data_IF_703418695812
#
_entry.id   IF_703418695812
#
_cell.length_a   1.000
_cell.length_b   1.000
_cell.length_c   1.000
_cell.angle_alpha   90.00
_cell.angle_beta   90.00
_cell.angle_gamma   90.00
#
_symmetry.space_group_name_H-M   'P 1'
#
loop_
_entity.id
_entity.type
_entity.pdbx_description
1 polymer ?
#
# COMPACT_ATOMS: atom_id res chain seq x y z
N UNK A 1 13.55 -2.76 -85.31
CA UNK A 1 14.23 -2.63 -84.16
C UNK A 1 13.33 -2.79 -82.71
N UNK A 2 13.56 -3.64 -82.18
CA UNK A 2 13.37 -4.04 -80.96
C UNK A 2 13.94 -2.85 -79.41
N UNK A 3 12.68 -2.35 -78.65
CA UNK A 3 13.41 -1.46 -78.32
C UNK A 3 13.08 -2.43 -76.89
N UNK A 4 14.07 -1.83 -75.48
CA UNK A 4 14.55 -2.77 -74.31
C UNK A 4 13.54 -2.28 -73.47
N UNK A 5 12.67 -3.23 -72.83
CA UNK A 5 11.81 -3.55 -71.73
C UNK A 5 12.69 -3.27 -70.87
N UNK A 6 12.56 -1.93 -70.15
CA UNK A 6 13.25 -1.32 -68.53
C UNK A 6 12.68 -2.51 -67.77
N UNK A 7 13.41 -3.23 -66.99
CA UNK A 7 12.53 -4.35 -65.83
C UNK A 7 12.87 -3.21 -64.87
N UNK A 8 11.40 -2.85 -64.05
CA UNK A 8 11.18 -1.96 -62.99
C UNK A 8 11.56 -2.50 -61.87
N UNK A 9 11.99 -1.85 -60.73
CA UNK A 9 12.79 -1.94 -59.90
C UNK A 9 11.84 -2.42 -58.47
N UNK A 10 11.56 -3.94 -58.37
CA UNK A 10 10.12 -4.33 -57.43
C UNK A 10 10.77 -4.76 -56.40
N UNK A 11 11.86 -5.08 -56.50
CA UNK A 11 12.64 -5.73 -55.55
C UNK A 11 13.49 -4.60 -54.30
N UNK A 12 13.71 -3.72 -54.73
CA UNK A 12 13.74 -2.36 -53.58
C UNK A 12 12.50 -1.99 -52.97
N UNK A 13 11.73 -1.72 -53.50
CA UNK A 13 10.03 -1.34 -52.68
C UNK A 13 9.96 -2.28 -51.55
N UNK A 14 10.11 -3.75 -52.31
CA UNK A 14 9.86 -5.24 -51.29
C UNK A 14 10.88 -4.96 -50.34
N UNK A 15 11.95 -4.74 -50.26
CA UNK A 15 12.91 -4.67 -49.28
C UNK A 15 12.86 -3.80 -48.18
N UNK A 16 11.97 -2.80 -49.51
CA UNK A 16 12.03 -1.08 -47.99
C UNK A 16 10.68 -1.54 -47.19
N UNK A 17 9.41 -2.03 -47.91
CA UNK A 17 8.51 -2.61 -47.37
C UNK A 17 8.83 -3.57 -45.74
N UNK A 18 9.23 -4.37 -46.25
CA UNK A 18 10.22 -5.67 -45.31
C UNK A 18 10.93 -5.11 -44.53
N UNK A 19 11.63 -4.16 -44.73
CA UNK A 19 12.49 -3.01 -43.29
C UNK A 19 11.61 -2.15 -42.90
N UNK A 20 10.76 -1.87 -43.15
CA UNK A 20 9.74 -0.26 -42.33
C UNK A 20 9.16 -1.77 -41.56
N UNK A 21 8.48 -2.88 -41.81
CA UNK A 21 7.96 -3.75 -41.07
C UNK A 21 8.61 -4.50 -39.93
N UNK A 22 9.93 -4.47 -40.09
CA UNK A 22 10.91 -5.18 -39.20
C UNK A 22 11.13 -3.55 -37.91
N UNK A 23 11.18 -2.41 -38.30
CA UNK A 23 11.45 -1.37 -37.73
C UNK A 23 10.25 -1.22 -36.80
N UNK A 24 9.26 -1.35 -37.71
CA UNK A 24 7.73 -1.32 -36.94
C UNK A 24 7.65 -2.48 -36.09
N UNK A 25 7.66 -3.87 -35.91
CA UNK A 25 7.81 -4.45 -35.12
C UNK A 25 8.56 -4.53 -33.96
N UNK A 26 9.93 -4.33 -34.27
CA UNK A 26 11.07 -4.11 -33.32
C UNK A 26 10.28 -2.75 -32.18
N UNK A 27 10.24 -2.02 -32.92
CA UNK A 27 9.69 -0.16 -31.83
C UNK A 27 8.47 -0.66 -31.17
N UNK A 28 7.35 -1.60 -31.30
CA UNK A 28 6.37 -2.14 -30.98
C UNK A 28 6.55 -3.52 -29.53
N UNK A 29 7.87 -3.45 -28.99
CA UNK A 29 8.20 -4.56 -28.15
C UNK A 29 8.35 -3.77 -27.10
N UNK A 30 9.28 -2.66 -27.22
CA UNK A 30 9.78 -1.57 -26.68
C UNK A 30 9.06 -0.96 -25.24
N UNK A 31 8.09 -0.94 -25.34
CA UNK A 31 7.02 0.14 -25.14
C UNK A 31 6.35 -0.30 -23.48
N UNK A 32 6.30 -1.65 -23.26
CA UNK A 32 5.37 -2.58 -22.15
C UNK A 32 6.15 -2.34 -21.04
N UNK A 33 8.01 -2.69 -21.02
CA UNK A 33 8.62 -2.48 -19.99
C UNK A 33 8.29 -1.02 -19.08
N UNK A 34 8.23 0.15 -19.46
CA UNK A 34 7.96 1.08 -18.63
C UNK A 34 7.32 1.64 -17.92
N UNK A 35 5.91 0.64 -17.65
CA UNK A 35 4.65 0.94 -16.90
C UNK A 35 5.10 -0.13 -15.01
N UNK A 36 6.01 -0.67 -15.44
CA UNK A 36 6.67 -1.46 -14.10
C UNK A 36 7.60 -0.71 -13.51
N UNK A 37 8.67 -0.39 -14.46
CA UNK A 37 9.76 0.62 -13.85
C UNK A 37 9.19 1.99 -13.08
N UNK A 38 8.33 2.60 -13.73
CA UNK A 38 7.69 3.77 -13.43
C UNK A 38 6.71 3.78 -12.21
N UNK A 39 5.98 2.60 -11.78
CA UNK A 39 5.19 2.34 -10.88
C UNK A 39 5.92 1.88 -9.44
N UNK A 40 7.49 0.95 -9.66
CA UNK A 40 8.58 0.91 -8.57
C UNK A 40 9.00 2.38 -8.50
N UNK A 41 9.40 3.33 -9.50
CA UNK A 41 10.06 4.12 -8.70
C UNK A 41 9.35 5.20 -8.01
N UNK A 42 7.39 5.50 -8.59
CA UNK A 42 6.83 6.08 -7.96
C UNK A 42 6.55 5.42 -6.02
N UNK A 43 6.77 4.04 -6.41
CA UNK A 43 6.92 3.44 -4.65
C UNK A 43 7.69 3.77 -4.06
N UNK A 44 9.01 3.80 -4.59
CA UNK A 44 10.15 4.11 -3.98
C UNK A 44 10.52 5.57 -3.39
N UNK A 45 9.75 6.57 -4.49
CA UNK A 45 9.81 7.57 -3.98
C UNK A 45 8.69 8.25 -3.39
N UNK A 46 7.64 7.18 -2.73
CA UNK A 46 6.86 7.23 -1.77
C UNK A 46 7.79 6.75 -0.24
N UNK A 47 8.00 5.42 -0.35
CA UNK A 47 9.16 5.80 0.61
C UNK A 47 9.71 6.91 1.45
N UNK A 48 10.70 7.32 0.41
CA UNK A 48 11.82 8.37 0.74
C UNK A 48 10.72 9.78 0.96
N UNK A 49 9.60 9.77 0.57
CA UNK A 49 8.70 11.16 0.72
C UNK A 49 8.10 10.79 1.86
N UNK A 50 7.98 9.40 2.58
CA UNK A 50 7.33 9.63 3.88
C UNK A 50 8.40 9.26 5.04
N UNK A 51 9.67 8.96 4.53
CA UNK A 51 10.86 8.60 5.50
C UNK A 51 10.59 10.44 5.56
N UNK A 52 11.09 11.43 4.52
CA UNK A 52 11.00 13.09 4.83
C UNK A 52 10.11 13.13 6.12
N UNK A 53 8.79 12.89 5.56
CA UNK A 53 7.79 13.20 6.89
C UNK A 53 7.83 13.05 7.99
N UNK A 54 8.48 11.51 8.47
CA UNK A 54 8.76 11.06 9.71
C UNK A 54 9.94 11.26 10.40
N UNK A 55 10.89 12.03 9.46
CA UNK A 55 11.96 12.96 10.12
C UNK A 55 11.30 14.27 10.69
N UNK A 56 10.73 14.94 9.52
CA UNK A 56 10.20 16.20 10.15
C UNK A 56 9.08 16.44 11.07
N UNK A 57 8.68 15.09 11.51
CA UNK A 57 7.68 14.82 12.77
C UNK A 57 9.06 14.45 13.72
N UNK A 58 9.77 13.63 13.67
CA UNK A 58 10.66 13.80 15.14
C UNK A 58 11.26 15.14 15.11
N UNK A 59 11.46 15.88 14.24
CA UNK A 59 12.46 17.05 14.53
C UNK A 59 11.49 17.89 15.26
N UNK A 60 10.22 18.02 14.61
CA UNK A 60 9.36 19.06 15.38
C UNK A 60 9.22 19.06 16.53
N UNK A 61 8.76 17.16 16.99
CA UNK A 61 8.42 17.03 18.45
C UNK A 61 9.85 17.48 19.13
N UNK A 62 11.39 17.19 18.89
CA UNK A 62 12.67 17.55 19.10
C UNK A 62 12.64 18.54 19.47
N UNK A 63 12.25 19.61 18.44
CA UNK A 63 12.35 21.22 18.98
C UNK A 63 11.65 21.85 20.02
N UNK A 64 10.30 21.16 20.25
CA UNK A 64 9.14 21.46 21.05
C UNK A 64 9.73 21.56 22.70
N UNK A 65 9.55 23.07 23.11
CA UNK A 65 10.08 23.25 24.74
C UNK A 65 9.35 22.23 25.34
N UNK A 66 9.72 22.07 26.80
CA UNK A 66 8.56 21.04 27.44
C UNK A 66 7.64 21.67 28.04
N UNK A 67 6.60 20.78 28.26
CA UNK A 67 5.09 21.79 28.35
C UNK A 67 4.44 22.32 27.19
N UNK A 68 5.00 22.08 26.32
CA UNK A 68 4.34 22.15 25.04
C UNK A 68 3.82 20.73 24.40
N UNK A 69 2.80 20.46 23.26
CA UNK A 69 2.31 19.29 22.85
C UNK A 69 3.51 19.19 21.41
N UNK A 70 3.87 18.03 21.76
CA UNK A 70 4.45 17.77 20.61
C UNK A 70 4.51 17.30 19.59
N UNK A 71 3.65 16.93 18.92
CA UNK A 71 2.92 17.04 18.04
C UNK A 71 2.35 18.07 16.89
N UNK A 72 2.62 17.83 15.68
CA UNK A 72 2.17 19.41 14.98
C UNK A 72 0.71 19.13 14.88
N UNK A 73 -0.54 20.42 14.95
CA UNK A 73 -1.41 20.10 15.14
C UNK A 73 -2.35 19.71 13.42
N UNK A 74 -1.26 20.74 12.12
CA UNK A 74 -1.41 20.68 11.40
C UNK A 74 -0.22 20.35 10.43
N UNK A 75 -0.22 19.32 8.84
CA UNK A 75 1.30 19.37 7.81
C UNK A 75 1.96 20.41 7.77
N UNK A 76 1.05 21.90 8.09
CA UNK A 76 1.36 22.80 7.32
C UNK A 76 2.29 23.34 8.68
N UNK A 77 1.67 22.99 9.84
CA UNK A 77 3.29 23.42 11.32
C UNK A 77 4.48 22.73 10.80
N UNK A 78 4.40 22.17 10.18
CA UNK A 78 6.25 21.34 9.86
C UNK A 78 6.75 21.94 8.95
N UNK A 79 5.66 23.03 8.00
CA UNK A 79 6.63 23.86 6.97
C UNK A 79 7.13 25.04 7.82
N UNK A 80 6.52 25.38 8.40
CA UNK A 80 5.96 27.24 9.26
C UNK A 80 6.08 26.50 11.05
N UNK A 81 6.88 26.41 12.01
CA UNK A 81 6.52 26.39 13.69
C UNK A 81 5.90 27.82 13.56
N UNK A 82 4.84 27.95 14.33
CA UNK A 82 4.17 29.26 15.28
C UNK A 82 4.76 29.65 16.31
N UNK A 83 5.45 28.56 16.75
CA UNK A 83 5.84 28.42 18.54
C UNK A 83 6.75 29.02 18.88
N UNK A 84 8.05 29.03 17.51
CA UNK A 84 9.39 29.71 17.97
C UNK A 84 8.97 30.97 16.79
N UNK A 85 9.66 32.35 17.22
CA UNK A 85 9.36 33.60 16.42
C UNK A 85 11.03 33.29 15.53
N UNK A 86 11.47 32.42 15.15
CA UNK A 86 12.14 32.67 14.33
C UNK A 86 11.52 31.35 13.40
N UNK A 87 11.79 31.59 12.13
CA UNK A 87 11.27 30.60 10.99
C UNK A 87 12.18 29.25 10.94
N UNK A 88 11.71 28.19 11.60
CA UNK A 88 12.21 26.29 11.73
C UNK A 88 11.20 26.12 11.03
N UNK A 89 11.86 25.33 9.74
CA UNK A 89 11.43 24.93 8.66
C UNK A 89 11.63 23.32 8.78
N UNK A 90 10.64 21.97 9.31
CA UNK A 90 11.10 20.60 9.44
C UNK A 90 10.94 20.12 8.27
N UNK A 91 9.63 20.28 7.14
CA UNK A 91 9.62 19.84 6.09
C UNK A 91 10.05 21.14 4.80
N UNK A 92 10.42 20.56 3.56
CA UNK A 92 10.63 21.80 2.72
C UNK A 92 10.05 22.32 1.90
N UNK A 93 8.82 21.09 1.21
CA UNK A 93 7.73 21.63 0.73
C UNK A 93 6.72 20.63 1.23
N UNK A 94 5.63 20.10 1.06
CA UNK A 94 4.67 19.86 0.85
C UNK A 94 4.59 18.78 -0.56
N UNK A 95 4.85 17.54 0.36
CA UNK A 95 5.02 16.59 -1.01
C UNK A 95 3.85 15.80 -1.70
N UNK A 96 3.63 15.89 -3.07
CA UNK A 96 2.78 15.12 -3.57
C UNK A 96 2.81 13.45 -3.28
N UNK A 97 2.16 12.80 -3.46
CA UNK A 97 1.80 11.81 -3.07
C UNK A 97 2.10 10.92 -4.78
N UNK A 98 3.59 10.13 -4.91
CA UNK A 98 3.40 9.64 -6.61
C UNK A 98 2.58 8.91 -6.54
N UNK A 99 1.47 7.82 -6.14
CA UNK A 99 1.15 7.01 -6.70
C UNK A 99 -0.64 7.84 -6.91
N UNK A 100 -0.92 8.72 -6.03
CA UNK A 100 -2.22 9.63 -6.54
C UNK A 100 -2.44 10.96 -7.15
N UNK A 101 -0.67 11.36 -7.36
CA UNK A 101 -0.69 12.53 -8.18
C UNK A 101 -1.26 14.13 -7.37
N UNK A 102 -2.10 13.42 -5.86
CA UNK A 102 -2.35 14.56 -5.68
C UNK A 102 -1.35 15.10 -4.49
N UNK A 103 -1.11 16.39 -3.52
CA UNK A 103 -0.68 16.69 -2.26
C UNK A 103 -1.71 16.48 -0.83
N UNK A 104 -2.49 14.87 -1.60
CA UNK A 104 -3.33 15.26 0.03
C UNK A 104 -3.26 14.08 1.02
N UNK A 105 -2.68 14.18 1.75
CA UNK A 105 -2.40 12.88 2.85
C UNK A 105 -3.50 12.24 3.87
N UNK A 106 -3.22 11.16 4.36
CA UNK A 106 -4.03 11.37 5.28
C UNK A 106 -3.58 11.13 6.56
N UNK A 107 -3.95 11.64 7.59
CA UNK A 107 -3.32 11.57 8.43
C UNK A 107 -4.01 11.22 10.13
N UNK A 108 -2.66 10.55 10.73
CA UNK A 108 -2.98 9.77 11.85
C UNK A 108 -2.48 10.77 12.93
N UNK A 109 -4.08 10.53 13.54
CA UNK A 109 -4.08 11.29 15.09
C UNK A 109 -3.63 10.78 16.58
N UNK A 110 -3.12 11.29 17.48
CA UNK A 110 -2.40 10.48 18.85
C UNK A 110 -3.72 10.42 19.61
N UNK A 111 -4.05 9.12 20.09
CA UNK A 111 -5.44 9.15 21.10
C UNK A 111 -5.54 10.16 21.95
N UNK A 112 -6.57 10.86 22.40
CA UNK A 112 -6.71 11.89 23.31
C UNK A 112 -6.19 13.30 23.14
N UNK A 113 -5.51 13.66 21.48
CA UNK A 113 -4.84 14.60 21.31
C UNK A 113 -5.25 15.02 20.09
N UNK A 114 -5.17 16.21 19.52
CA UNK A 114 -5.15 16.49 18.13
C UNK A 114 -3.93 16.71 17.38
N UNK A 115 -2.80 16.12 17.59
CA UNK A 115 -1.79 16.28 17.20
C UNK A 115 -1.17 15.32 16.56
N UNK A 116 -0.88 15.08 14.85
CA UNK A 116 -0.57 14.34 13.95
C UNK A 116 0.60 13.63 14.67
N UNK A 117 0.68 11.94 14.67
CA UNK A 117 1.98 10.89 14.57
C UNK A 117 2.58 10.36 13.63
N UNK A 118 1.52 10.88 12.11
CA UNK A 118 2.25 9.93 11.39
C UNK A 118 0.83 10.51 9.71
N UNK A 119 1.62 10.17 8.96
CA UNK A 119 0.95 10.12 7.53
C UNK A 119 1.14 9.05 7.10
N UNK A 120 -0.08 8.68 5.77
CA UNK A 120 -0.30 7.76 5.23
C UNK A 120 -0.49 7.76 4.00
N UNK A 121 -0.13 7.56 2.52
CA UNK A 121 -1.46 7.58 1.49
C UNK A 121 -2.76 7.19 1.09
N UNK A 122 -3.73 8.28 0.40
CA UNK A 122 -4.79 7.65 0.18
C UNK A 122 -5.13 6.81 -0.62
N UNK A 123 -3.93 5.99 -1.53
CA UNK A 123 -4.15 4.94 -2.52
C UNK A 123 -5.03 3.63 -1.77
N UNK A 124 -5.56 2.90 -1.96
CA UNK A 124 -5.56 1.97 -2.19
C UNK A 124 -5.58 0.91 -3.07
N UNK A 125 -4.41 1.25 -4.04
CA UNK A 125 -3.79 0.52 -5.16
C UNK A 125 -2.31 -0.40 -4.16
N UNK A 126 -2.12 -2.02 -4.42
CA UNK A 126 -1.21 -3.02 -4.22
C UNK A 126 0.33 -2.01 -4.18
N UNK A 127 0.92 -2.41 -3.27
CA UNK A 127 2.45 -2.55 -3.41
C UNK A 127 2.78 -3.12 -4.02
N UNK A 128 4.13 -2.87 -5.28
CA UNK A 128 4.70 -3.99 -5.49
C UNK A 128 6.35 -4.63 -4.28
N UNK A 129 6.39 -3.73 -3.79
CA UNK A 129 7.07 -4.41 -2.47
C UNK A 129 6.35 -4.94 -1.30
N UNK A 130 6.62 -6.15 -1.25
CA UNK A 130 6.10 -7.14 -0.48
C UNK A 130 7.12 -7.40 1.48
N UNK A 131 8.49 -6.97 1.26
CA UNK A 131 9.08 -7.44 1.86
C UNK A 131 10.50 -6.29 2.08
N UNK A 132 12.06 -7.00 2.56
CA UNK A 132 12.95 -6.40 2.79
C UNK A 132 12.86 -4.90 2.62
N UNK A 133 11.89 -4.60 3.32
CA UNK A 133 11.94 -3.07 4.34
C UNK A 133 12.99 -2.75 5.13
N UNK A 134 13.64 -1.27 4.87
CA UNK A 134 14.35 -0.91 6.02
C UNK A 134 13.44 -0.90 7.98
N UNK A 135 14.13 -1.06 8.44
CA UNK A 135 13.87 -1.29 10.13
C UNK A 135 12.92 -0.73 10.14
N UNK A 136 13.11 0.73 9.86
CA UNK A 136 12.18 2.09 10.31
C UNK A 136 10.76 1.78 9.41
N UNK A 137 10.37 0.69 8.55
CA UNK A 137 9.14 0.17 7.47
C UNK A 137 8.81 -1.46 7.98
N UNK A 138 9.23 -1.55 9.03
CA UNK A 138 9.19 -3.06 9.44
C UNK A 138 7.68 -3.17 9.26
N UNK A 139 7.37 -2.47 9.93
CA UNK A 139 5.18 -2.76 10.02
C UNK A 139 4.77 -2.41 8.07
N UNK A 140 5.35 -2.04 7.32
CA UNK A 140 4.82 -2.78 5.67
C UNK A 140 4.79 -3.83 5.22
N UNK A 141 5.44 -4.84 5.77
CA UNK A 141 5.78 -6.12 5.46
C UNK A 141 4.33 -6.92 4.83
N UNK A 142 3.69 -7.55 3.70
CA UNK A 142 2.67 -8.18 3.72
C UNK A 142 1.68 -6.72 3.51
N UNK A 143 1.48 -6.08 3.54
CA UNK A 143 0.16 -4.68 3.59
C UNK A 143 -0.26 -5.06 2.18
N UNK A 144 -1.28 -4.95 1.88
CA UNK A 144 -2.19 -5.02 0.53
C UNK A 144 -2.58 -4.16 0.33
N UNK A 145 -2.32 -2.75 0.60
CA UNK A 145 -2.84 -1.17 0.21
C UNK A 145 -1.41 -0.81 0.85
N UNK A 146 -1.57 0.90 -0.08
CA UNK A 146 -0.86 2.02 0.31
C UNK A 146 -1.12 2.76 1.32
N UNK A 147 -2.35 2.40 2.01
CA UNK A 147 -3.34 3.45 2.80
C UNK A 147 -2.86 2.59 4.39
N UNK A 148 -2.30 1.57 4.15
CA UNK A 148 -1.95 0.95 5.44
C UNK A 148 -0.59 0.87 5.76
N UNK A 149 0.27 1.88 4.82
CA UNK A 149 1.57 1.98 5.35
C UNK A 149 1.92 3.24 5.94
N UNK A 150 1.76 3.47 7.12
CA UNK A 150 1.61 4.44 8.34
C UNK A 150 3.28 4.96 8.59
N UNK A 151 3.35 6.05 8.01
CA UNK A 151 4.83 6.78 8.16
C UNK A 151 4.56 7.55 9.69
N UNK A 152 4.83 7.51 10.43
CA UNK A 152 5.23 7.25 12.12
C UNK A 152 6.31 8.24 12.37
N UNK A 153 6.60 9.10 13.52
CA UNK A 153 7.60 9.66 13.93
C UNK A 153 8.24 8.92 14.67
N UNK A 154 8.26 7.74 15.05
CA UNK A 154 8.19 6.77 16.04
C UNK A 154 7.90 5.32 15.54
N UNK A 155 8.52 5.31 14.53
CA UNK A 155 9.25 3.75 13.76
C UNK A 155 8.82 2.57 14.63
N UNK A 156 9.34 2.83 16.23
CA UNK A 156 9.51 1.85 17.10
C UNK A 156 8.00 1.17 17.16
N UNK A 157 6.72 1.93 17.32
CA UNK A 157 5.22 1.94 17.88
C UNK A 157 4.72 0.79 16.52
N UNK A 158 5.26 1.21 15.27
CA UNK A 158 4.51 0.12 14.44
C UNK A 158 4.80 -1.05 13.95
N UNK A 159 5.86 -1.76 15.18
CA UNK A 159 6.70 -2.76 14.89
C UNK A 159 5.53 -3.89 15.96
N UNK A 160 4.32 -3.38 16.82
CA UNK A 160 3.80 -4.30 17.72
C UNK A 160 2.72 -5.34 16.39
N UNK A 161 2.78 -6.28 16.44
CA UNK A 161 1.85 -7.14 15.57
C UNK A 161 0.76 -6.80 16.58
N UNK A 162 -0.76 -6.43 15.42
CA UNK A 162 -1.71 -6.72 15.50
C UNK A 162 -1.94 -8.41 16.25
N UNK A 163 -1.60 -8.37 17.56
CA UNK A 163 -1.93 -9.65 17.61
C UNK A 163 -3.89 -9.46 18.20
N UNK A 164 -4.12 -10.10 17.20
CA UNK A 164 -6.19 -10.65 17.68
C UNK A 164 -5.65 -11.11 18.57
N UNK A 165 -7.09 -11.47 19.45
CA UNK A 165 -7.53 -11.64 20.81
C UNK A 165 -7.18 -12.95 21.15
N UNK A 166 -5.85 -13.10 21.91
CA UNK A 166 -5.80 -14.35 22.97
C UNK A 166 -5.56 -13.68 24.25
N UNK A 167 -7.12 -14.21 24.97
CA UNK A 167 -7.09 -14.05 26.27
C UNK A 167 -7.24 -15.44 26.69
N UNK A 168 -7.50 -16.41 27.58
CA UNK A 168 -6.66 -15.88 29.17
C UNK A 168 -5.68 -17.33 29.53
N UNK A 169 -4.73 -16.62 30.37
CA UNK A 169 -4.26 -17.18 31.36
C UNK A 169 -4.71 -17.19 32.38
N UNK A 170 -5.30 -18.29 33.19
CA UNK A 170 -5.91 -18.19 34.55
C UNK A 170 -5.15 -19.86 35.21
N UNK A 171 -4.04 -19.34 35.87
CA UNK A 171 -3.83 -20.51 36.66
C UNK A 171 -4.56 -20.16 38.62
N UNK A 172 -4.89 -21.28 38.71
CA UNK A 172 -5.45 -21.52 39.82
C UNK A 172 -4.50 -22.81 41.00
N UNK A 173 -4.44 -23.19 42.17
CA UNK A 173 -3.28 -23.27 42.97
C UNK A 173 -3.56 -25.15 43.35
N UNK A 174 -1.87 -25.14 43.45
CA UNK A 174 -1.79 -25.99 44.82
C UNK A 174 -1.63 -27.75 44.18
N UNK A 175 -0.77 -28.53 44.49
CA UNK A 175 -0.55 -30.24 44.46
C UNK A 175 0.51 -30.76 44.49
N UNK A 176 0.88 -31.29 45.49
CA UNK A 176 2.48 -31.68 45.44
C UNK A 176 2.18 -33.06 45.09
N UNK A 177 3.40 -33.70 44.05
CA UNK A 177 3.81 -35.01 43.94
C UNK A 177 3.92 -35.71 42.52
N UNK A 178 5.31 -36.18 42.18
CA UNK A 178 5.42 -36.48 40.80
C UNK A 178 4.99 -38.33 40.19
N UNK A 179 4.30 -38.07 39.28
CA UNK A 179 4.51 -39.28 38.40
C UNK A 179 4.34 -39.23 37.00
N UNK A 180 5.45 -39.91 36.35
CA UNK A 180 5.84 -40.69 34.76
C UNK A 180 4.53 -41.96 34.67
N UNK A 181 4.93 -42.53 34.03
CA UNK A 181 4.07 -41.87 32.45
C UNK A 181 2.81 -42.54 32.01
N UNK A 182 2.22 -42.05 31.10
CA UNK A 182 1.55 -43.36 29.85
C UNK A 182 0.93 -41.93 28.74
N UNK A 183 1.77 -42.39 27.57
CA UNK A 183 1.22 -42.38 26.14
C UNK A 183 0.15 -43.81 25.86
N UNK A 184 -0.90 -43.74 25.72
CA UNK A 184 -1.56 -44.36 24.74
C UNK A 184 -1.43 -44.24 23.40
N UNK A 185 -1.01 -44.72 22.95
CA UNK A 185 -0.72 -45.32 21.28
C UNK A 185 -2.39 -46.11 20.90
N UNK A 186 -2.83 -45.94 19.69
CA UNK A 186 -4.13 -46.69 19.26
C UNK A 186 -5.10 -45.86 19.38
N UNK A 187 -6.24 -45.63 18.47
CA UNK A 187 -6.01 -46.29 16.80
C UNK A 187 -7.79 -45.99 16.69
N UNK A 188 -7.76 -45.54 15.38
CA UNK A 188 -9.38 -46.11 14.30
C UNK A 188 -9.16 -45.25 13.30
N UNK A 189 -10.27 -45.74 12.00
CA UNK A 189 -9.48 -45.47 10.80
C UNK A 189 -10.48 -44.92 9.64
N UNK A 190 -9.89 -44.19 8.71
CA UNK A 190 -10.63 -44.36 7.22
C UNK A 190 -12.23 -44.08 7.39
N UNK A 191 -12.24 -42.72 6.50
CA UNK A 191 -13.34 -42.92 5.59
C UNK A 191 -13.15 -41.56 4.46
N UNK A 192 -13.19 -41.74 3.18
CA UNK A 192 -12.69 -41.14 1.99
C UNK A 192 -14.27 -40.23 1.28
N UNK A 193 -14.24 -38.55 1.01
CA UNK A 193 -14.76 -37.89 0.07
C UNK A 193 -16.46 -37.78 0.03
N UNK A 194 -16.55 -36.88 0.32
CA UNK A 194 -17.85 -36.03 -0.48
C UNK A 194 -17.82 -34.57 -1.11
N UNK A 195 -17.61 -34.63 -2.33
CA UNK A 195 -17.98 -33.68 -3.15
C UNK A 195 -19.37 -33.37 -2.92
N UNK A 196 -19.05 -31.32 -2.59
CA UNK A 196 -19.92 -30.47 -2.40
C UNK A 196 -19.85 -29.52 -3.41
N UNK A 197 -21.05 -29.73 -4.17
CA UNK A 197 -21.54 -28.76 -5.50
C UNK A 197 -21.39 -27.52 -5.29
N UNK A 198 -21.31 -26.44 -5.83
CA UNK A 198 -21.44 -24.80 -5.74
C UNK A 198 -22.47 -24.42 -5.43
N UNK A 199 -22.70 -23.34 -4.76
CA UNK A 199 -23.59 -22.70 -4.41
C UNK A 199 -24.36 -21.67 -5.39
N UNK A 200 -25.48 -21.99 -5.59
CA UNK A 200 -26.67 -21.34 -6.56
C UNK A 200 -26.85 -19.75 -6.05
N UNK A 201 -27.27 -19.25 -6.83
CA UNK A 201 -27.31 -17.43 -6.78
C UNK A 201 -28.73 -17.56 -6.02
N UNK A 202 -28.58 -16.43 -4.76
CA UNK A 202 -29.60 -15.69 -4.02
C UNK A 202 -30.49 -15.03 -4.97
N UNK A 203 -31.82 -15.25 -5.33
CA UNK A 203 -32.79 -14.22 -5.90
C UNK A 203 -33.00 -12.97 -4.81
N UNK A 204 -32.75 -11.85 -5.82
CA UNK A 204 -33.02 -10.52 -5.37
C UNK A 204 -34.61 -9.88 -5.56
N UNK A 205 -35.16 -9.85 -4.74
CA UNK A 205 -36.46 -9.52 -5.42
C UNK A 205 -36.41 -8.22 -6.06
N UNK A 206 -37.28 -7.54 -6.62
CA UNK A 206 -37.31 -6.16 -7.18
C UNK A 206 -37.95 -5.26 -6.37
N UNK A 207 -37.70 -4.15 -6.61
CA UNK A 207 -37.91 -2.82 -6.23
C UNK A 207 -39.52 -2.29 -6.31
N UNK A 208 -40.43 -3.00 -5.51
CA UNK A 208 -41.91 -2.33 -6.31
C UNK A 208 -41.76 -0.62 -5.92
N UNK A 209 -42.43 -0.26 -7.17
CA UNK A 209 -43.00 1.01 -7.53
C UNK A 209 -44.46 1.56 -6.61
N UNK A 210 -43.80 2.29 -5.80
CA UNK A 210 -45.59 2.97 -5.12
C UNK A 210 -46.20 4.22 -6.34
N UNK A 211 -46.83 3.62 -6.95
CA UNK A 211 -47.83 4.06 -7.85
C UNK A 211 -49.14 5.09 -6.79
N UNK A 212 -49.20 6.48 -6.95
CA UNK A 212 -50.25 6.80 -7.42
C UNK A 212 -51.53 6.92 -6.24
N UNK A 213 -51.54 8.06 -5.20
CA UNK A 213 -52.28 8.10 -4.90
C UNK A 213 -53.72 9.82 -5.31
N UNK A 214 -55.06 8.91 -5.50
CA UNK A 214 -55.95 9.43 -5.97
C UNK A 214 -56.67 9.88 -4.61
N UNK A 215 -57.36 11.23 -4.72
CA UNK A 215 -57.97 12.10 -4.05
C UNK A 215 -57.81 13.56 -4.49
N UNK A 216 -58.41 13.89 -5.36
CA UNK A 216 -59.48 15.17 -5.08
C UNK A 216 -59.58 15.56 -7.08
#
# INVERSE_FOLDING_TARGET
MPCPARRQHGFTYLGLIILVAILGLVGAAGLKMGSLLQRQAAEQELLDIGAQFSDALYSYAAATPPGQPQQPPTLAALLRDPRTPQLRRHLRKLFVDPITGRAEWGLLYQPGSNGIIGVHSLSQAAPLKVGNFEARFAGFEGKAHFSEWRFMADAQVSSLPSAGPAAMPASDEAGIAPALPVSPLFSRPVAPTQDQPPPEPVEQPEPQNPAENTAE
#
